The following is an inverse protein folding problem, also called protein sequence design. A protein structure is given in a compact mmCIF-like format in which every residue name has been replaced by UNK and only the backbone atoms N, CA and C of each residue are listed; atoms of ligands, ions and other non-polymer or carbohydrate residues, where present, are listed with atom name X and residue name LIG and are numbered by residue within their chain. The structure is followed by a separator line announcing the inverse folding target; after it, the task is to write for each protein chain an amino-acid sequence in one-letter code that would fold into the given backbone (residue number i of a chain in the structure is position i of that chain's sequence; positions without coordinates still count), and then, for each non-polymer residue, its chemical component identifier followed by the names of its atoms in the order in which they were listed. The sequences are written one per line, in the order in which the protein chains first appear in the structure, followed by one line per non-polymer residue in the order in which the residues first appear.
data_IF_841368489146
#
_entry.id   IF_841368489146
#
_cell.length_a   1.000
_cell.length_b   1.000
_cell.length_c   1.000
_cell.angle_alpha   90.00
_cell.angle_beta   90.00
_cell.angle_gamma   90.00
#
_symmetry.space_group_name_H-M   'P 1'
#
loop_
_entity.id
_entity.type
_entity.pdbx_description
1 polymer ?
#
# COMPACT_ATOMS: atom_id res chain seq x y z
N UNK A 1 -6.69 8.67 -11.68
CA UNK A 1 -4.91 8.28 -12.54
C UNK A 1 -5.38 8.20 -14.02
N UNK A 2 -5.99 8.62 -15.09
CA UNK A 2 -6.86 8.24 -16.30
C UNK A 2 -5.16 8.01 -16.93
N UNK A 3 -5.37 7.38 -18.49
CA UNK A 3 -4.47 7.34 -19.25
C UNK A 3 -3.14 6.68 -18.90
N UNK A 4 -2.10 7.30 -19.77
CA UNK A 4 -0.73 6.52 -19.02
C UNK A 4 -0.62 6.57 -17.25
N UNK A 5 -0.84 7.02 -16.27
CA UNK A 5 -0.63 6.85 -14.89
C UNK A 5 -1.40 5.77 -14.65
N UNK A 6 -2.73 4.98 -14.88
CA UNK A 6 -2.88 3.90 -14.51
C UNK A 6 -2.56 2.56 -15.41
N UNK A 7 -1.75 2.77 -16.85
CA UNK A 7 -0.74 1.87 -17.46
C UNK A 7 0.09 1.52 -17.22
N UNK A 8 1.16 2.82 -16.33
CA UNK A 8 2.06 2.51 -15.35
C UNK A 8 1.94 2.24 -14.40
N UNK A 9 0.75 2.39 -13.25
CA UNK A 9 0.28 1.61 -12.45
C UNK A 9 0.52 0.38 -12.53
N UNK A 10 -0.59 -0.33 -13.73
CA UNK A 10 -0.92 -1.92 -13.72
C UNK A 10 0.93 -2.20 -14.70
N UNK A 11 1.78 -2.25 -15.19
CA UNK A 11 2.89 -2.40 -15.76
C UNK A 11 3.85 -2.12 -14.08
N UNK A 12 3.70 -1.77 -13.21
CA UNK A 12 4.43 -1.29 -12.03
C UNK A 12 3.69 -2.99 -11.09
N UNK A 13 2.73 -3.00 -10.83
CA UNK A 13 2.32 -4.42 -10.09
C UNK A 13 2.50 -5.30 -10.76
N UNK A 14 3.01 -5.54 -11.95
CA UNK A 14 3.32 -6.71 -12.88
C UNK A 14 5.06 -7.23 -12.34
N UNK A 15 5.90 -5.87 -12.29
CA UNK A 15 6.85 -5.53 -12.06
C UNK A 15 7.48 -5.82 -10.33
N UNK A 16 6.41 -5.36 -9.48
CA UNK A 16 6.12 -5.93 -7.91
C UNK A 16 6.26 -7.25 -8.54
N UNK A 17 5.20 -8.37 -8.91
CA UNK A 17 5.28 -9.65 -8.39
C UNK A 17 6.45 -10.19 -9.09
N UNK A 18 6.78 -10.10 -10.30
CA UNK A 18 7.94 -10.03 -11.16
C UNK A 18 9.55 -10.37 -10.48
N UNK A 19 9.54 -9.26 -9.26
CA UNK A 19 10.36 -8.52 -8.64
C UNK A 19 10.64 -9.89 -7.09
N UNK A 20 9.66 -9.84 -6.81
CA UNK A 20 9.49 -11.13 -5.88
C UNK A 20 9.24 -12.62 -6.00
N UNK A 21 9.13 -12.61 -6.96
CA UNK A 21 8.72 -14.14 -7.90
C UNK A 21 10.26 -14.83 -7.70
N UNK A 22 11.48 -13.78 -7.93
CA UNK A 22 12.21 -13.95 -7.98
C UNK A 22 13.62 -14.29 -6.48
N UNK A 23 12.24 -14.29 -5.30
CA UNK A 23 12.77 -14.74 -4.02
C UNK A 23 11.50 -15.44 -3.83
N UNK A 24 12.26 -17.00 -3.63
CA UNK A 24 11.51 -18.39 -3.01
C UNK A 24 10.71 -17.81 -1.98
N UNK A 25 11.50 -17.48 -0.86
CA UNK A 25 11.18 -17.13 0.54
C UNK A 25 10.11 -15.95 0.64
N UNK A 26 10.36 -14.98 0.00
CA UNK A 26 9.31 -13.78 -0.07
C UNK A 26 8.29 -14.48 -0.76
N UNK A 27 8.14 -15.28 -1.61
CA UNK A 27 6.90 -15.01 -2.32
C UNK A 27 5.91 -15.87 -1.84
N UNK A 28 6.41 -17.08 -0.93
CA UNK A 28 5.77 -17.62 -0.10
C UNK A 28 5.38 -16.94 1.38
N UNK A 29 5.86 -15.94 1.81
CA UNK A 29 5.42 -15.05 2.97
C UNK A 29 5.07 -13.59 2.47
N UNK A 30 5.18 -13.05 1.73
CA UNK A 30 4.63 -11.62 1.41
C UNK A 30 3.34 -12.46 0.98
N UNK A 31 2.29 -11.48 1.67
CA UNK A 31 0.83 -11.99 1.18
C UNK A 31 0.37 -10.15 0.74
N UNK A 32 -0.58 -9.98 -0.90
CA UNK A 32 -1.07 -8.75 -0.87
C UNK A 32 -2.47 -8.93 -1.03
N UNK A 33 -3.06 -7.73 -0.86
CA UNK A 33 -4.22 -7.62 -0.88
C UNK A 33 -4.63 -6.16 -1.74
N UNK A 34 -5.67 -5.59 -2.66
CA UNK A 34 -5.89 -4.90 -3.56
C UNK A 34 -6.90 -4.22 -3.25
N UNK A 35 -7.28 -2.87 -2.65
CA UNK A 35 -8.41 -2.04 -2.58
C UNK A 35 -8.48 -1.02 -3.68
N UNK A 36 -9.48 -1.08 -4.40
CA UNK A 36 -9.52 0.16 -5.65
C UNK A 36 -10.43 0.96 -5.18
N UNK A 37 -10.65 2.53 -5.26
CA UNK A 37 -11.38 3.12 -4.80
C UNK A 37 -11.85 4.22 -6.61
N UNK A 38 -12.70 4.40 -6.80
CA UNK A 38 -12.99 5.02 -7.79
C UNK A 38 -14.89 4.70 -8.54
N UNK A 39 -15.96 5.63 -7.62
CA UNK A 39 -17.11 5.53 -7.36
C UNK A 39 -17.60 4.85 -6.53
N UNK A 40 -17.05 4.28 -6.20
CA UNK A 40 -17.14 3.02 -5.47
C UNK A 40 -15.93 1.96 -4.91
N UNK A 41 -15.54 2.15 -3.62
CA UNK A 41 -14.48 1.31 -3.11
C UNK A 41 -14.79 -0.69 -3.15
N UNK A 42 -13.50 -1.10 -3.74
CA UNK A 42 -13.99 -2.78 -4.10
C UNK A 42 -12.74 -3.13 -3.55
N UNK A 43 -12.49 -4.34 -2.65
CA UNK A 43 -11.49 -5.26 -3.03
C UNK A 43 -11.37 -6.41 -3.70
N UNK A 44 -10.37 -5.83 -4.81
CA UNK A 44 -10.34 -6.32 -6.15
C UNK A 44 -9.28 -8.05 -5.92
N UNK A 45 -8.45 -7.90 -4.76
CA UNK A 45 -7.72 -8.75 -4.33
C UNK A 45 -7.69 -9.15 -3.16
N UNK A 46 -8.19 -10.30 -2.27
CA UNK A 46 -7.97 -10.67 -1.34
C UNK A 46 -6.57 -10.87 -0.85
N UNK A 47 -6.27 -10.95 0.02
CA UNK A 47 -4.54 -11.34 0.69
C UNK A 47 -4.75 -12.56 0.33
N UNK A 48 -3.63 -13.05 -0.38
CA UNK A 48 -2.84 -13.94 -1.48
C UNK A 48 -1.42 -13.99 -1.16
N UNK A 49 -0.79 -14.83 -1.43
CA UNK A 49 0.52 -15.38 -1.29
C UNK A 49 1.05 -14.77 -2.85
N UNK A 50 2.28 -14.32 -2.91
CA UNK A 50 2.80 -13.33 -4.06
C UNK A 50 3.02 -14.92 -5.15
N UNK A 51 3.35 -15.87 -4.82
CA UNK A 51 3.40 -17.10 -5.83
C UNK A 51 2.20 -17.66 -6.61
N UNK A 52 0.65 -17.08 -5.69
CA UNK A 52 -0.22 -17.59 -6.51
C UNK A 52 -1.29 -15.62 -6.77
N UNK A 53 -0.51 -15.18 -6.71
CA UNK A 53 -1.23 -13.99 -7.10
C UNK A 53 -0.52 -13.39 -8.54
N UNK A 54 -1.79 -12.81 -9.16
CA UNK A 54 -1.98 -12.62 -10.99
C UNK A 54 -2.18 -11.06 -10.94
N UNK A 55 -1.37 -10.32 -10.85
CA UNK A 55 -1.89 -8.81 -10.66
C UNK A 55 -3.33 -8.53 -11.88
N UNK A 56 -4.34 -8.13 -11.23
CA UNK A 56 -5.52 -7.57 -12.02
C UNK A 56 -5.17 -6.10 -12.88
N UNK A 57 -5.73 -6.18 -13.93
CA UNK A 57 -5.77 -5.23 -15.04
C UNK A 57 -6.63 -3.90 -14.03
N UNK A 58 -6.25 -3.00 -13.24
CA UNK A 58 -6.52 -1.86 -12.98
C UNK A 58 -7.28 -0.82 -13.83
N UNK A 59 -8.18 0.03 -13.90
CA UNK A 59 -9.03 0.55 -14.54
C UNK A 59 -9.68 1.59 -13.58
N UNK A 60 -9.60 3.29 -14.01
CA UNK A 60 -10.43 4.37 -13.54
C UNK A 60 -12.07 4.14 -13.91
N UNK A 61 -12.20 4.63 -12.67
CA UNK A 61 -13.98 5.13 -12.61
C UNK A 61 -14.31 6.09 -11.35
N UNK A 62 -15.60 6.97 -11.79
CA UNK A 62 -15.62 7.77 -10.54
C UNK A 62 -14.96 8.79 -9.68
N UNK A 63 -15.64 9.22 -8.66
CA UNK A 63 -15.27 9.68 -7.72
C UNK A 63 -14.33 9.04 -6.75
N UNK A 64 -13.26 10.03 -5.94
CA UNK A 64 -12.44 9.55 -5.03
C UNK A 64 -12.94 9.31 -3.60
N UNK A 65 -13.64 8.01 -2.90
CA UNK A 65 -13.79 7.90 -1.78
C UNK A 65 -13.33 7.33 -0.71
N UNK A 66 -12.20 8.50 -0.65
CA UNK A 66 -10.81 8.22 -0.14
C UNK A 66 -11.18 7.32 1.26
N UNK A 67 -11.68 8.33 2.36
CA UNK A 67 -11.95 7.74 3.63
C UNK A 67 -12.88 6.44 4.18
N UNK A 68 -13.42 6.45 2.79
CA UNK A 68 -14.11 4.99 2.89
C UNK A 68 -13.24 3.89 2.44
N UNK A 69 -12.08 4.14 2.08
CA UNK A 69 -11.33 3.61 0.94
C UNK A 69 -10.15 2.65 2.00
N UNK A 70 -9.43 4.06 3.00
CA UNK A 70 -8.56 3.70 3.90
C UNK A 70 -9.74 3.18 5.18
N UNK A 71 -10.30 3.38 5.75
CA UNK A 71 -11.37 2.58 6.57
C UNK A 71 -11.94 0.69 6.39
N UNK A 72 -12.42 0.92 4.98
CA UNK A 72 -12.32 -0.81 4.39
C UNK A 72 -10.50 -1.28 4.71
N UNK A 73 -9.74 -0.84 4.12
CA UNK A 73 -8.43 -1.24 3.95
C UNK A 73 -8.08 -1.76 5.46
N UNK A 74 -7.99 -1.04 6.51
CA UNK A 74 -7.74 -1.28 7.59
C UNK A 74 -8.51 -2.23 8.00
N UNK A 75 -9.98 -2.11 8.22
CA UNK A 75 -10.65 -3.75 8.57
C UNK A 75 -10.42 -4.56 7.79
N UNK A 76 -10.38 -4.57 6.55
CA UNK A 76 -9.81 -5.88 6.08
C UNK A 76 -8.33 -6.30 6.22
N UNK A 77 -7.48 -5.35 6.89
CA UNK A 77 -6.15 -5.90 6.98
C UNK A 77 -6.61 -6.15 8.74
N UNK A 78 -7.43 -5.79 9.93
CA UNK A 78 -7.45 -6.17 10.89
C UNK A 78 -8.08 -7.70 11.16
N UNK A 79 -8.85 -8.05 10.38
CA UNK A 79 -9.80 -9.16 10.10
C UNK A 79 -8.42 -9.90 9.49
N UNK A 80 -7.55 -9.97 8.27
CA UNK A 80 -6.42 -10.65 8.41
C UNK A 80 -5.54 -11.43 9.45
N UNK A 81 -5.13 -10.18 10.30
CA UNK A 81 -4.18 -10.08 11.66
C UNK A 81 -5.05 -11.29 12.70
N UNK A 82 -6.19 -10.82 12.87
CA UNK A 82 -7.31 -11.56 13.73
C UNK A 82 -6.89 -13.36 13.61
N UNK A 83 -7.05 -13.48 12.15
CA UNK A 83 -7.07 -14.96 11.83
C UNK A 83 -5.16 -15.76 11.67
N UNK A 84 -4.14 -14.83 11.68
CA UNK A 84 -3.12 -15.23 12.06
C UNK A 84 -3.17 -15.39 13.80
N UNK A 85 -3.61 -14.54 14.55
CA UNK A 85 -3.63 -14.59 16.23
C UNK A 85 -4.29 -15.86 16.30
N UNK A 86 -5.40 -16.16 15.65
CA UNK A 86 -6.06 -17.46 16.22
C UNK A 86 -5.60 -18.67 15.79
N UNK A 87 -4.73 -18.76 14.48
CA UNK A 87 -4.05 -19.54 14.27
C UNK A 87 -2.83 -19.72 15.02
N UNK A 88 -2.12 -19.14 15.67
CA UNK A 88 -0.43 -19.33 16.71
C UNK A 88 0.30 -18.70 15.54
N UNK A 89 -0.10 -17.88 14.55
CA UNK A 89 0.61 -17.09 12.85
C UNK A 89 1.35 -16.34 13.32
N UNK A 90 2.77 -15.70 13.86
CA UNK A 90 3.41 -14.59 13.85
C UNK A 90 3.55 -13.81 12.52
N UNK A 91 3.37 -12.43 12.73
CA UNK A 91 2.96 -11.56 11.35
C UNK A 91 4.16 -10.62 11.68
N UNK A 92 5.09 -9.83 10.82
CA UNK A 92 5.52 -8.49 10.58
C UNK A 92 4.65 -7.53 11.00
N UNK A 93 4.42 -6.42 11.08
CA UNK A 93 3.95 -4.86 10.98
C UNK A 93 3.96 -4.94 9.68
N UNK A 94 2.35 -5.01 9.23
CA UNK A 94 1.82 -4.58 7.92
C UNK A 94 2.30 -3.63 7.29
N UNK A 95 2.33 -3.56 6.03
CA UNK A 95 2.03 -2.04 4.98
C UNK A 95 0.96 -1.63 4.14
N UNK A 96 0.61 -0.54 4.57
CA UNK A 96 -0.83 -0.07 3.57
C UNK A 96 -0.06 0.91 2.67
N UNK A 97 -0.24 0.94 1.11
CA UNK A 97 0.26 2.15 0.44
C UNK A 97 -0.95 2.96 -0.27
N UNK A 98 -1.22 4.06 0.12
CA UNK A 98 -2.18 4.80 -0.86
C UNK A 98 -1.62 5.47 -1.79
N UNK A 99 -2.36 5.09 -2.76
CA UNK A 99 -1.79 5.57 -4.05
C UNK A 99 -2.67 6.53 -4.62
N UNK A 100 -2.86 7.38 -5.23
CA UNK A 100 -3.87 8.62 -5.60
C UNK A 100 -3.29 9.93 -6.24
N UNK A 101 -3.63 10.21 -7.45
CA UNK A 101 -3.50 11.66 -8.35
C UNK A 101 -4.62 12.42 -7.77
N UNK A 102 -5.48 12.02 -6.93
CA UNK A 102 -6.15 13.17 -7.02
C UNK A 102 -7.02 13.76 -5.04
N UNK A 103 -7.94 13.96 -4.89
CA UNK A 103 -8.66 14.71 -3.39
C UNK A 103 -9.60 13.90 -3.07
N UNK A 104 -9.48 13.38 -1.58
CA UNK A 104 -10.86 12.78 -1.38
C UNK A 104 -12.06 13.33 -1.51
N UNK A 105 -13.07 12.42 -1.97
CA UNK A 105 -14.33 13.10 -2.49
C UNK A 105 -15.30 12.88 -0.93
N UNK A 106 -15.28 12.40 -0.22
CA UNK A 106 -15.68 12.00 1.08
C UNK A 106 -14.99 12.61 2.37
N UNK A 107 -15.58 12.28 3.68
CA UNK A 107 -15.16 12.35 4.79
C UNK A 107 -14.04 11.63 5.42
N UNK A 108 -12.97 12.28 5.44
CA UNK A 108 -11.51 11.21 5.40
C UNK A 108 -11.17 11.57 6.93
N UNK A 109 -11.52 12.42 7.40
CA UNK A 109 -10.74 13.12 9.04
C UNK A 109 -11.01 11.73 10.38
N UNK A 110 -11.97 11.00 9.88
CA UNK A 110 -12.25 10.14 10.76
C UNK A 110 -10.69 8.89 10.78
N UNK A 111 -10.75 8.36 9.04
CA UNK A 111 -10.12 7.49 8.56
C UNK A 111 -8.72 8.09 8.80
N UNK A 112 -8.27 8.75 8.95
CA UNK A 112 -7.16 9.50 9.37
C UNK A 112 -6.68 9.61 10.77
N UNK A 113 -7.44 9.88 11.67
CA UNK A 113 -7.30 9.11 13.05
C UNK A 113 -7.24 8.24 13.27
N UNK A 114 -7.60 7.21 12.29
CA UNK A 114 -7.33 5.85 12.66
C UNK A 114 -6.12 5.45 12.31
N UNK A 115 -5.51 5.62 11.40
CA UNK A 115 -3.99 5.48 10.66
C UNK A 115 -3.27 6.33 11.80
N UNK A 116 -3.63 7.52 12.43
CA UNK A 116 -2.85 7.64 13.29
C UNK A 116 -2.59 6.95 14.44
N UNK A 117 -3.86 6.90 15.10
CA UNK A 117 -3.59 5.56 16.35
C UNK A 117 -3.22 4.08 15.76
N UNK A 118 -3.05 3.49 14.56
CA UNK A 118 -2.50 2.15 14.02
C UNK A 118 -1.44 2.69 13.74
N UNK A 119 -0.71 4.15 13.27
CA UNK A 119 0.88 3.83 13.48
C UNK A 119 1.33 4.62 14.62
N UNK A 120 0.93 5.08 15.68
CA UNK A 120 1.09 5.35 17.03
C UNK A 120 1.06 3.91 17.82
N UNK A 121 0.10 2.88 17.92
CA UNK A 121 0.57 1.89 18.59
C UNK A 121 1.24 0.60 17.41
N UNK A 122 2.17 0.99 16.55
CA UNK A 122 3.02 0.21 15.47
C UNK A 122 2.08 -1.02 14.99
N UNK A 123 0.47 -0.80 14.64
CA UNK A 123 0.02 -1.70 14.21
C UNK A 123 -0.15 -2.43 12.90
N UNK A 124 0.07 -1.03 12.03
CA UNK A 124 0.46 -0.63 10.18
C UNK A 124 1.62 0.18 10.40
N UNK A 125 2.33 0.22 8.84
CA UNK A 125 3.08 1.43 8.25
C UNK A 125 1.96 1.81 7.16
N UNK A 126 1.68 3.05 7.31
CA UNK A 126 0.95 3.28 6.43
C UNK A 126 1.77 4.35 5.65
N UNK A 127 1.61 4.75 4.16
CA UNK A 127 2.44 5.01 3.19
C UNK A 127 1.49 5.90 1.89
N UNK A 128 1.43 7.00 2.31
CA UNK A 128 0.92 7.81 0.93
C UNK A 128 2.00 8.30 0.34
N UNK A 129 0.93 8.11 -1.19
CA UNK A 129 1.93 8.36 -2.39
C UNK A 129 1.21 9.22 -3.75
N UNK A 130 1.63 10.19 -3.95
CA UNK A 130 1.00 11.22 -4.24
C UNK A 130 0.94 11.31 -5.62
N UNK A 131 0.36 11.53 -6.69
CA UNK A 131 0.73 11.10 -8.24
C UNK A 131 0.63 12.34 -9.02
N UNK A 132 1.26 12.75 -9.82
CA UNK A 132 0.93 13.95 -10.74
C UNK A 132 0.35 15.13 -10.04
N UNK A 133 -0.56 15.51 -9.85
CA UNK A 133 -1.27 16.36 -9.13
C UNK A 133 -1.93 16.10 -8.10
N UNK A 134 -1.44 15.38 -7.42
CA UNK A 134 -2.32 15.24 -5.76
C UNK A 134 -1.82 15.83 -4.85
N UNK A 135 -2.98 16.16 -4.05
CA UNK A 135 -2.91 17.28 -3.04
C UNK A 135 -2.36 16.68 -2.42
N UNK A 136 -0.62 16.86 -1.85
CA UNK A 136 0.25 16.93 -0.98
C UNK A 136 -0.27 17.06 0.59
N UNK A 137 -0.98 18.08 0.48
CA UNK A 137 -1.06 18.58 1.90
C UNK A 137 -2.04 18.12 2.38
N UNK A 138 -3.11 17.15 1.44
CA UNK A 138 -4.51 16.79 1.74
C UNK A 138 -3.84 14.89 2.20
N UNK A 139 -3.04 14.50 1.78
CA UNK A 139 -2.16 13.35 1.56
C UNK A 139 -1.37 13.50 3.43
N UNK A 140 -0.54 14.78 3.58
CA UNK A 140 -0.31 14.92 4.72
C UNK A 140 -1.23 14.86 6.29
N UNK A 141 -2.01 15.24 5.89
CA UNK A 141 -3.33 15.57 7.05
C UNK A 141 -3.79 13.94 7.03
N UNK A 142 -3.79 13.33 5.90
CA UNK A 142 -4.36 11.86 6.00
C UNK A 142 -3.46 10.96 6.50
N UNK A 143 -2.28 10.87 6.60
CA UNK A 143 -1.60 10.73 7.30
C UNK A 143 -0.58 10.95 8.16
N UNK A 144 -1.73 11.77 8.92
CA UNK A 144 -1.63 12.25 10.62
C UNK A 144 0.00 13.02 11.04
N UNK A 145 1.07 12.81 9.77
CA UNK A 145 2.59 13.63 10.04
C UNK A 145 3.44 12.66 10.40
N UNK A 146 2.70 11.21 10.87
CA UNK A 146 3.53 10.53 10.90
C UNK A 146 5.18 9.83 9.78
N UNK A 147 4.52 10.00 8.93
CA UNK A 147 5.04 9.68 7.45
C UNK A 147 4.62 10.61 6.88
N UNK A 148 5.73 11.56 6.32
CA UNK A 148 5.18 12.50 4.90
C UNK A 148 5.11 11.85 3.71
N UNK A 149 4.00 12.65 2.85
CA UNK A 149 3.54 11.48 1.61
C UNK A 149 4.73 11.91 0.52
N UNK A 150 5.25 10.80 -0.03
CA UNK A 150 5.86 10.83 -1.07
C UNK A 150 5.17 11.12 -2.37
N UNK A 151 5.91 12.36 -3.16
CA UNK A 151 5.36 12.12 -4.70
C UNK A 151 6.25 11.59 -5.62
N UNK A 152 5.31 11.15 -6.75
CA UNK A 152 5.81 9.87 -7.54
C UNK A 152 6.53 10.69 -8.35
N UNK A 153 7.94 10.52 -8.59
CA UNK A 153 8.80 11.44 -9.88
C UNK A 153 7.99 10.80 -10.97
N UNK A 154 7.11 11.71 -12.06
CA UNK A 154 6.69 11.45 -13.23
C UNK A 154 5.84 9.82 -13.04
N UNK A 155 6.12 8.97 -13.81
CA UNK A 155 4.88 7.74 -13.54
C UNK A 155 5.74 6.74 -13.22
N UNK A 156 7.00 6.75 -12.46
CA UNK A 156 7.82 5.78 -11.71
C UNK A 156 7.68 4.77 -10.79
N UNK A 157 5.98 4.31 -11.23
CA UNK A 157 5.70 3.11 -10.63
C UNK A 157 6.58 1.93 -10.64
N UNK A 158 7.14 1.56 -11.52
CA UNK A 158 7.86 0.58 -11.70
C UNK A 158 8.85 0.51 -10.55
N UNK A 159 10.13 1.49 -10.50
CA UNK A 159 10.66 1.83 -9.66
C UNK A 159 10.42 1.55 -8.17
N UNK A 160 9.51 2.69 -7.61
CA UNK A 160 8.41 2.45 -6.59
C UNK A 160 8.06 0.96 -6.38
N UNK A 161 7.76 -0.15 -7.11
CA UNK A 161 7.55 -1.29 -6.60
C UNK A 161 8.81 -2.30 -6.62
N UNK A 162 9.84 -2.31 -7.20
CA UNK A 162 10.86 -2.39 -7.42
C UNK A 162 11.42 -2.13 -6.08
N UNK A 163 11.40 -1.15 -5.68
CA UNK A 163 12.02 -0.54 -4.34
C UNK A 163 11.20 -1.41 -2.94
N UNK A 164 9.66 -1.28 -3.39
CA UNK A 164 8.97 -2.50 -2.56
C UNK A 164 9.15 -3.64 -2.24
N UNK A 165 9.41 -4.28 -3.24
CA UNK A 165 9.55 -5.64 -3.36
C UNK A 165 11.11 -6.11 -2.21
N UNK A 166 11.72 -5.45 -2.96
CA UNK A 166 13.39 -5.05 -2.00
C UNK A 166 13.28 -5.41 -1.06
N UNK A 167 12.52 -3.91 -0.55
CA UNK A 167 12.12 -4.20 1.32
C UNK A 167 11.44 -5.22 1.90
N UNK A 168 10.35 -5.65 1.22
CA UNK A 168 9.64 -6.40 1.90
C UNK A 168 9.72 -7.88 1.91
N UNK A 169 11.27 -8.15 0.60
CA UNK A 169 12.29 -9.83 0.74
C UNK A 169 13.04 -9.80 1.86
N UNK A 170 13.78 -8.28 2.04
CA UNK A 170 14.65 -8.02 3.37
C UNK A 170 13.62 -8.37 4.32
N UNK A 171 11.97 -8.03 4.59
CA UNK A 171 11.60 -8.30 6.14
C UNK A 171 11.23 -9.67 6.10
N UNK A 172 10.84 -10.15 4.49
CA UNK A 172 10.85 -11.40 4.88
C UNK A 172 11.80 -12.89 5.00
N UNK A 173 13.15 -12.09 5.53
CA UNK A 173 13.94 -13.22 5.72
C UNK A 173 14.27 -12.66 7.27
N UNK A 174 13.77 -11.74 7.70
CA UNK A 174 14.30 -11.45 9.10
C UNK A 174 13.20 -12.19 9.88
N UNK A 175 13.40 -11.86 11.57
CA UNK A 175 12.74 -12.54 12.27
C UNK A 175 11.44 -11.64 12.77
N UNK A 176 9.93 -12.30 12.78
CA UNK A 176 8.74 -11.60 12.90
C UNK A 176 9.43 -10.74 14.66
N UNK A 177 8.61 -9.58 14.54
CA UNK A 177 9.22 -8.15 15.65
C UNK A 177 10.32 -7.62 15.70
N UNK A 178 11.25 -7.89 15.01
CA UNK A 178 12.78 -7.26 15.12
C UNK A 178 12.52 -5.86 14.30
N UNK A 179 12.91 -4.60 14.42
CA UNK A 179 12.53 -3.55 13.71
C UNK A 179 14.09 -3.42 12.59
N UNK A 180 13.32 -3.20 11.61
CA UNK A 180 14.30 -3.00 10.37
C UNK A 180 14.11 -1.38 10.27
N UNK A 181 14.95 -0.70 10.04
CA UNK A 181 14.66 0.58 9.37
C UNK A 181 14.56 0.04 8.24
N UNK A 182 13.42 0.73 7.58
CA UNK A 182 12.93 1.11 6.04
C UNK A 182 14.60 1.77 5.10
N UNK A 183 15.22 1.22 4.11
CA UNK A 183 15.37 1.70 2.93
C UNK A 183 14.61 3.01 2.37
N UNK A 184 15.84 4.17 2.58
CA UNK A 184 14.80 5.81 2.10
C UNK A 184 14.04 5.33 1.02
N UNK A 185 12.80 5.85 0.39
CA UNK A 185 11.91 5.37 -0.75
C UNK A 185 13.17 6.41 -1.42
N UNK A 186 14.58 6.13 -2.36
CA UNK A 186 15.69 6.83 -3.24
C UNK A 186 15.10 6.74 -4.32
N UNK A 187 15.30 7.55 -5.44
CA UNK A 187 14.86 6.78 -6.48
C UNK A 187 13.71 7.28 -7.60
N UNK A 188 12.83 6.94 -6.66
CA UNK A 188 11.08 6.90 -7.41
C UNK A 188 10.15 8.14 -6.93
N UNK A 189 10.49 8.19 -5.71
CA UNK A 189 9.91 9.54 -5.20
C UNK A 189 10.42 11.19 -4.89
N UNK A 190 9.89 11.95 -4.11
CA UNK A 190 10.65 13.02 -3.80
C UNK A 190 9.16 13.11 -2.47
N UNK A 191 10.19 13.80 -1.34
CA UNK A 191 9.43 14.22 -0.17
C UNK A 191 9.22 15.95 0.16
#
# INVERSE_FOLDING_TARGET
MQGKAIAELNAGLQAFKDSVSNDELAMQRIEIAIVTFGGAVNIVQDFITVDQFIPPILSVNGLTPMGEAIDIALDHLQERKQIYRENGVSYYRPWVFLITDGEPTDEWQNAAQRIQQAEESKKVAFFTVGVQQANMHTLKQISGGYRQPIHLKGLNFKQMFVWLSASLSGVSHSIPGEVMALPAPTGWGEV
#
